data_IF_637209452669
#
_entry.id   IF_637209452669
#
_cell.length_a   1.000
_cell.length_b   1.000
_cell.length_c   1.000
_cell.angle_alpha   90.00
_cell.angle_beta   90.00
_cell.angle_gamma   90.00
#
_symmetry.space_group_name_H-M   'P 1'
#
loop_
_entity.id
_entity.type
_entity.pdbx_description
1 polymer ?
#
# COMPACT_ATOMS: atom_id res chain seq x y z
N UNK A 1 2.42 23.66 -28.01
CA UNK A 1 3.20 23.92 -26.59
C UNK A 1 1.88 24.03 -25.56
N UNK A 2 1.88 22.32 -24.78
CA UNK A 2 1.05 22.23 -23.72
C UNK A 2 1.95 22.39 -22.86
N UNK A 3 1.53 23.26 -21.70
CA UNK A 3 2.01 23.15 -20.35
C UNK A 3 1.58 21.52 -19.37
N UNK A 4 2.64 21.34 -18.74
CA UNK A 4 2.93 20.24 -18.14
C UNK A 4 1.63 20.28 -17.08
N UNK A 5 0.66 19.61 -16.69
CA UNK A 5 -0.61 19.84 -15.27
C UNK A 5 0.15 19.46 -14.28
N UNK A 6 0.85 20.68 -13.48
CA UNK A 6 1.01 20.26 -12.13
C UNK A 6 -0.06 19.70 -11.34
N UNK A 7 0.28 18.12 -11.10
CA UNK A 7 -0.67 17.59 -10.32
C UNK A 7 -0.91 18.88 -9.12
N UNK A 8 -2.25 19.34 -8.12
CA UNK A 8 -2.16 19.83 -6.57
C UNK A 8 -1.66 18.48 -6.00
N UNK A 9 -0.41 18.11 -5.64
CA UNK A 9 0.15 17.20 -4.49
C UNK A 9 0.34 17.92 -2.94
N UNK A 10 0.08 17.22 -2.26
CA UNK A 10 0.26 17.51 -0.89
C UNK A 10 1.55 18.14 -0.76
N UNK A 11 1.93 19.23 -0.24
CA UNK A 11 2.86 19.52 -0.01
C UNK A 11 4.34 19.07 0.83
N UNK A 12 5.53 19.00 0.13
CA UNK A 12 6.20 17.76 0.58
C UNK A 12 6.39 17.90 2.04
N UNK A 13 6.65 18.57 2.17
CA UNK A 13 7.02 19.12 4.21
C UNK A 13 6.01 18.81 5.13
N UNK A 14 4.96 18.63 4.98
CA UNK A 14 4.10 18.11 5.45
C UNK A 14 3.65 16.34 5.62
N UNK A 15 3.88 15.97 4.08
CA UNK A 15 4.27 14.72 3.60
C UNK A 15 5.46 13.82 4.22
N UNK A 16 5.04 13.19 5.24
CA UNK A 16 5.64 12.37 5.60
C UNK A 16 6.43 11.59 5.12
N UNK A 17 5.05 10.47 3.87
CA UNK A 17 5.77 9.85 2.61
C UNK A 17 7.16 9.79 2.08
N UNK A 18 7.52 11.37 2.17
CA UNK A 18 8.40 11.71 1.10
C UNK A 18 10.12 11.62 1.77
N UNK A 19 9.89 11.59 3.36
CA UNK A 19 10.91 11.93 3.93
C UNK A 19 11.61 10.84 5.08
N UNK A 20 11.17 9.61 5.21
CA UNK A 20 11.12 8.78 6.18
C UNK A 20 12.90 7.93 5.82
N UNK A 21 13.90 8.95 6.67
CA UNK A 21 14.98 8.71 6.41
C UNK A 21 15.33 7.35 7.67
N UNK A 22 14.67 6.26 8.19
CA UNK A 22 14.76 5.56 9.68
C UNK A 22 15.74 4.14 8.87
N UNK A 23 16.29 3.48 9.17
CA UNK A 23 17.29 2.45 9.22
C UNK A 23 15.85 1.52 9.35
N UNK A 24 15.67 -0.11 8.52
CA UNK A 24 15.16 -0.42 8.73
C UNK A 24 15.01 -1.57 9.78
N UNK A 25 14.23 -1.70 10.96
CA UNK A 25 14.60 -2.45 11.92
C UNK A 25 14.25 -4.29 11.45
N UNK A 26 14.72 -5.14 12.03
CA UNK A 26 13.98 -6.74 12.09
C UNK A 26 12.95 -7.08 12.70
N UNK A 27 11.76 -7.62 11.96
CA UNK A 27 10.39 -7.65 12.38
C UNK A 27 10.49 -8.12 13.83
N UNK A 28 10.10 -7.59 14.70
CA UNK A 28 9.53 -7.96 15.93
C UNK A 28 8.65 -8.69 16.05
N UNK A 29 8.53 -9.90 17.00
CA UNK A 29 7.52 -10.88 17.52
C UNK A 29 6.41 -10.11 16.81
N UNK A 30 5.65 -11.91 16.22
CA UNK A 30 4.33 -11.72 16.03
C UNK A 30 3.33 -11.33 17.00
N UNK A 31 2.75 -10.52 17.93
CA UNK A 31 1.48 -10.29 18.81
C UNK A 31 0.26 -10.90 18.90
N UNK A 32 0.10 -12.14 19.69
CA UNK A 32 -1.31 -12.89 19.13
C UNK A 32 -2.22 -12.20 19.05
N UNK A 33 -2.47 -11.01 19.44
CA UNK A 33 -3.41 -10.23 19.22
C UNK A 33 -4.26 -9.73 18.12
N UNK A 34 -2.98 -9.32 17.06
CA UNK A 34 -3.19 -9.18 15.91
C UNK A 34 -2.91 -10.92 15.09
N UNK A 35 -3.74 -11.33 14.39
CA UNK A 35 -4.27 -12.03 13.50
C UNK A 35 -3.45 -11.84 12.44
N UNK A 36 -2.77 -12.21 11.48
CA UNK A 36 -2.17 -11.98 10.21
C UNK A 36 -2.50 -12.97 9.14
N UNK A 37 -3.83 -13.34 8.19
CA UNK A 37 -3.66 -14.50 7.52
C UNK A 37 -3.17 -14.35 6.22
N UNK A 38 -2.84 -15.44 5.35
CA UNK A 38 -2.03 -15.32 4.20
C UNK A 38 -3.47 -16.14 3.04
N UNK A 39 -3.78 -15.18 2.21
CA UNK A 39 -4.97 -16.10 1.37
C UNK A 39 -3.83 -16.19 0.10
N UNK A 40 -3.24 -17.34 -0.34
CA UNK A 40 -2.33 -18.12 -1.45
C UNK A 40 -3.58 -17.87 -2.65
N UNK A 41 -2.77 -17.90 -3.83
CA UNK A 41 -3.11 -18.25 -4.88
C UNK A 41 -4.44 -16.84 -5.55
N UNK A 42 -4.01 -15.66 -5.60
CA UNK A 42 -5.10 -14.39 -5.65
C UNK A 42 -4.20 -14.21 -6.70
N UNK A 43 -5.21 -14.27 -8.18
CA UNK A 43 -4.65 -13.90 -9.74
C UNK A 43 -5.55 -12.73 -9.68
N UNK A 44 -5.50 -11.54 -10.72
CA UNK A 44 -5.92 -10.40 -11.13
C UNK A 44 -7.19 -11.39 -12.42
N UNK A 45 -8.24 -11.07 -12.30
CA UNK A 45 -9.22 -11.38 -13.33
C UNK A 45 -8.97 -10.87 -14.97
N UNK A 46 -8.95 -11.26 -15.58
CA UNK A 46 -8.81 -10.92 -17.29
C UNK A 46 -9.59 -10.20 -17.87
N UNK A 47 -9.60 -10.11 -19.35
CA UNK A 47 -10.61 -9.41 -19.76
C UNK A 47 -12.02 -10.16 -19.70
N UNK A 48 -11.98 -11.65 -19.82
CA UNK A 48 -12.74 -12.45 -19.23
C UNK A 48 -13.55 -12.36 -20.39
N UNK A 49 -13.18 -12.84 -21.71
CA UNK A 49 -13.91 -13.00 -23.18
C UNK A 49 -14.66 -13.95 -23.13
N UNK A 50 -15.73 -14.05 -23.34
CA UNK A 50 -16.41 -15.23 -23.62
C UNK A 50 -16.87 -15.72 -22.11
N UNK A 51 -16.59 -15.58 -21.22
CA UNK A 51 -17.12 -16.23 -19.76
C UNK A 51 -18.38 -15.12 -19.36
N UNK A 52 -19.68 -16.44 -18.93
CA UNK A 52 -20.79 -15.84 -18.37
C UNK A 52 -21.33 -17.42 -17.42
N UNK A 53 -21.53 -16.43 -15.86
CA UNK A 53 -21.67 -14.87 -15.72
C UNK A 53 -20.16 -14.35 -15.30
N UNK A 54 -19.96 -13.21 -15.46
CA UNK A 54 -18.30 -12.62 -15.53
C UNK A 54 -18.38 -12.50 -13.97
N UNK A 55 -16.85 -13.24 -13.79
CA UNK A 55 -16.92 -12.88 -11.99
C UNK A 55 -16.40 -11.46 -11.49
N UNK A 56 -16.76 -10.82 -10.47
CA UNK A 56 -16.32 -9.36 -10.13
C UNK A 56 -15.20 -9.41 -9.31
N UNK A 57 -15.13 -10.40 -8.44
CA UNK A 57 -13.62 -10.85 -7.94
C UNK A 57 -13.09 -12.12 -8.16
N UNK A 58 -11.67 -12.57 -7.80
CA UNK A 58 -11.51 -13.81 -7.75
C UNK A 58 -11.59 -14.62 -6.98
N UNK A 59 -11.62 -15.99 -7.09
CA UNK A 59 -12.40 -16.78 -6.53
C UNK A 59 -11.96 -16.83 -4.98
N UNK A 60 -10.69 -17.12 -4.89
CA UNK A 60 -10.26 -17.07 -3.53
C UNK A 60 -10.64 -16.12 -2.50
N UNK A 61 -11.28 -14.62 -3.35
CA UNK A 61 -11.55 -13.65 -2.83
C UNK A 61 -12.97 -13.67 -2.58
N UNK A 62 -13.96 -13.98 -3.12
CA UNK A 62 -15.22 -14.45 -2.91
C UNK A 62 -16.05 -14.56 -1.72
N UNK A 63 -15.30 -15.59 -0.75
CA UNK A 63 -15.80 -15.46 0.67
C UNK A 63 -14.91 -14.12 1.51
N UNK A 64 -13.53 -14.03 1.21
CA UNK A 64 -13.38 -13.60 2.32
C UNK A 64 -13.94 -11.51 2.19
N UNK A 65 -14.75 -11.36 1.10
CA UNK A 65 -15.05 -9.92 0.64
C UNK A 65 -16.47 -9.90 0.43
N UNK A 66 -16.98 -10.98 0.80
CA UNK A 66 -18.87 -10.73 0.66
C UNK A 66 -19.49 -12.19 1.19
N UNK A 67 -18.87 -13.13 1.95
CA UNK A 67 -19.41 -14.07 3.06
C UNK A 67 -20.37 -13.55 3.78
N UNK A 68 -21.26 -14.09 4.43
CA UNK A 68 -22.11 -13.68 5.02
C UNK A 68 -21.74 -14.79 6.16
N UNK A 69 -21.72 -14.34 7.59
CA UNK A 69 -21.68 -15.16 8.93
C UNK A 69 -23.15 -16.39 8.71
N UNK A 70 -22.75 -17.69 9.00
CA UNK A 70 -23.84 -18.56 9.33
C UNK A 70 -24.71 -18.12 10.59
N UNK A 71 -25.86 -18.51 9.43
CA UNK A 71 -27.20 -18.24 10.58
C UNK A 71 -26.85 -19.18 12.13
N UNK A 72 -26.88 -18.40 12.85
CA UNK A 72 -26.74 -19.17 13.94
C UNK A 72 -27.79 -20.02 14.49
N UNK A 73 -27.68 -21.04 15.06
CA UNK A 73 -29.04 -21.59 15.14
C UNK A 73 -29.32 -21.02 16.39
N UNK A 74 -30.81 -20.21 15.88
CA UNK A 74 -32.09 -19.28 15.99
C UNK A 74 -31.75 -19.86 17.98
N UNK A 75 -31.38 -18.36 18.73
CA UNK A 75 -30.94 -18.84 20.02
C UNK A 75 -32.23 -18.79 20.70
N UNK A 76 -33.35 -19.61 20.93
CA UNK A 76 -34.79 -18.96 21.83
C UNK A 76 -33.94 -18.18 22.77
N UNK A 77 -34.07 -16.75 23.08
CA UNK A 77 -33.99 -16.05 23.87
C UNK A 77 -35.79 -15.92 23.91
N UNK A 78 -35.87 -16.18 25.26
CA UNK A 78 -37.24 -15.99 26.38
C UNK A 78 -38.39 -14.71 25.77
N UNK A 79 -37.45 -13.96 25.26
CA UNK A 79 -38.18 -12.70 24.89
C UNK A 79 -38.17 -12.93 23.05
N UNK A 80 -38.33 -13.76 22.54
CA UNK A 80 -39.56 -13.55 21.10
C UNK A 80 -38.64 -12.96 19.90
N UNK A 81 -37.56 -12.75 19.80
CA UNK A 81 -36.81 -11.63 18.83
C UNK A 81 -35.66 -12.68 18.74
N UNK A 82 -35.57 -13.66 17.59
CA UNK A 82 -34.60 -13.83 16.71
C UNK A 82 -33.27 -12.85 16.42
N UNK A 83 -32.50 -12.62 17.22
CA UNK A 83 -31.48 -11.46 16.77
C UNK A 83 -30.73 -12.37 15.41
N UNK A 84 -31.68 -11.63 14.20
CA UNK A 84 -31.04 -12.20 12.72
C UNK A 84 -29.31 -11.51 12.88
N UNK A 85 -28.41 -12.62 12.67
CA UNK A 85 -26.56 -12.32 12.15
C UNK A 85 -26.50 -10.89 11.21
N UNK A 86 -26.50 -9.80 12.11
CA UNK A 86 -25.90 -8.44 11.57
C UNK A 86 -24.85 -9.05 10.40
N UNK A 87 -25.44 -8.74 9.32
CA UNK A 87 -25.22 -9.02 7.75
C UNK A 87 -23.63 -7.83 7.53
N UNK A 88 -22.58 -8.47 7.28
CA UNK A 88 -21.17 -7.94 7.13
C UNK A 88 -21.50 -7.51 5.78
N UNK A 89 -20.99 -6.10 5.39
CA UNK A 89 -20.86 -4.92 4.51
C UNK A 89 -18.97 -5.08 3.74
N UNK A 90 -19.15 -4.54 3.08
CA UNK A 90 -17.72 -4.59 2.18
C UNK A 90 -17.41 -3.12 2.05
N UNK A 91 -16.51 -2.69 1.84
CA UNK A 91 -15.91 -1.66 1.63
C UNK A 91 -14.47 -1.20 1.67
N UNK A 92 -14.55 -0.41 0.35
CA UNK A 92 -12.77 -0.04 0.01
C UNK A 92 -12.59 1.40 0.59
N UNK A 93 -11.27 1.50 1.19
CA UNK A 93 -10.55 2.91 1.17
C UNK A 93 -9.53 3.03 -0.12
N UNK A 94 -9.96 3.44 -0.92
CA UNK A 94 -9.41 3.65 -2.36
C UNK A 94 -8.66 5.26 -1.94
N UNK A 95 -7.54 4.98 -2.86
CA UNK A 95 -6.61 6.33 -3.16
C UNK A 95 -6.78 6.89 -4.41
N UNK A 96 -7.52 8.37 -4.40
CA UNK A 96 -7.50 8.98 -5.31
C UNK A 96 -6.60 9.22 -6.43
N UNK A 97 -5.49 9.31 -5.92
CA UNK A 97 -4.21 9.73 -6.66
C UNK A 97 -3.79 8.38 -7.50
N UNK A 98 -4.02 6.97 -7.22
CA UNK A 98 -3.81 6.01 -8.37
C UNK A 98 -4.92 5.76 -9.66
N UNK A 99 -6.38 6.10 -9.04
CA UNK A 99 -6.79 6.89 -10.16
C UNK A 99 -6.66 7.20 -11.70
N UNK A 100 -6.58 7.35 -12.87
CA UNK A 100 -6.40 7.76 -14.06
C UNK A 100 -7.20 9.49 -13.71
N UNK A 101 -8.26 8.87 -13.91
CA UNK A 101 -9.41 10.01 -13.43
C UNK A 101 -9.68 10.99 -12.51
N UNK A 102 -8.76 10.11 -11.08
CA UNK A 102 -8.72 10.62 -10.24
C UNK A 102 -10.11 10.39 -9.45
N UNK A 103 -10.50 11.87 -9.13
CA UNK A 103 -11.86 12.19 -8.13
C UNK A 103 -13.38 11.37 -9.18
N UNK A 104 -13.47 12.13 -10.44
CA UNK A 104 -14.38 11.55 -11.23
C UNK A 104 -14.49 9.98 -11.90
N UNK A 105 -13.75 9.40 -11.33
CA UNK A 105 -13.94 7.85 -11.34
C UNK A 105 -14.75 7.37 -10.30
N UNK A 106 -14.43 7.64 -9.79
CA UNK A 106 -14.63 7.83 -7.78
C UNK A 106 -16.40 8.11 -8.02
N UNK A 107 -16.86 9.21 -8.71
CA UNK A 107 -17.85 9.93 -8.48
C UNK A 107 -18.86 9.17 -9.57
N UNK A 108 -18.17 8.57 -10.46
CA UNK A 108 -19.19 7.55 -11.65
C UNK A 108 -19.27 6.34 -11.58
N UNK A 109 -18.30 5.82 -10.38
CA UNK A 109 -18.65 4.69 -9.82
C UNK A 109 -19.93 3.86 -9.24
N UNK A 110 -21.12 4.73 -9.37
CA UNK A 110 -21.89 4.14 -8.86
C UNK A 110 -22.55 3.37 -7.93
N UNK A 111 -21.84 4.13 -6.90
CA UNK A 111 -21.51 3.36 -5.49
C UNK A 111 -21.66 4.40 -4.16
N UNK A 112 -22.13 4.14 -3.72
CA UNK A 112 -21.51 4.93 -1.81
C UNK A 112 -20.65 5.54 -1.45
N UNK A 113 -20.32 6.28 -1.93
CA UNK A 113 -18.95 7.15 -1.32
C UNK A 113 -18.70 8.21 -0.93
N UNK A 114 -17.81 8.26 -0.25
CA UNK A 114 -17.59 9.68 1.02
C UNK A 114 -15.89 10.19 0.93
N UNK A 115 -15.15 11.01 0.90
CA UNK A 115 -13.69 11.58 1.22
C UNK A 115 -13.72 11.39 2.55
N UNK A 116 -12.20 10.93 3.09
CA UNK A 116 -11.99 11.30 4.20
C UNK A 116 -11.71 12.58 4.88
N UNK A 117 -11.33 13.27 4.15
CA UNK A 117 -10.88 15.08 4.29
C UNK A 117 -12.45 15.60 4.33
N UNK A 118 -11.96 16.40 4.64
CA UNK A 118 -13.29 17.97 4.97
C UNK A 118 -12.68 19.11 4.73
N UNK A 119 -13.62 19.98 4.40
CA UNK A 119 -13.56 21.58 4.23
C UNK A 119 -12.51 21.47 2.93
N UNK A 120 -12.28 23.25 3.10
CA UNK A 120 -10.64 22.99 2.03
C UNK A 120 -10.43 22.00 1.28
N UNK A 121 -9.72 21.13 2.23
CA UNK A 121 -8.71 19.99 1.94
C UNK A 121 -9.21 19.19 1.52
N UNK A 122 -10.65 19.21 1.31
CA UNK A 122 -11.34 17.75 0.63
C UNK A 122 -11.76 18.45 -1.25
N UNK A 123 -12.09 19.56 -1.09
CA UNK A 123 -11.87 20.22 -2.49
C UNK A 123 -10.65 20.27 -3.25
N UNK A 124 -9.46 20.72 -2.24
CA UNK A 124 -7.98 21.18 -3.18
C UNK A 124 -7.47 19.55 -3.13
N UNK A 125 -7.83 18.53 -2.23
CA UNK A 125 -7.21 17.43 -2.90
C UNK A 125 -7.85 16.10 -3.11
N UNK A 126 -9.34 16.55 -3.30
CA UNK A 126 -9.86 15.44 -3.75
C UNK A 126 -9.35 14.71 -5.18
N UNK A 127 -8.32 14.95 -6.35
CA UNK A 127 -8.09 13.79 -6.72
C UNK A 127 -6.89 12.78 -6.66
N UNK A 128 -6.53 13.47 -4.71
CA UNK A 128 -5.46 12.63 -4.22
C UNK A 128 -5.62 12.00 -2.66
N UNK A 129 -7.10 12.65 -2.62
CA UNK A 129 -7.85 12.26 -1.19
C UNK A 129 -8.42 10.26 -0.78
N UNK A 130 -8.07 9.74 -0.57
CA UNK A 130 -8.68 8.52 0.39
C UNK A 130 -10.41 8.64 0.31
N UNK A 131 -11.04 7.88 -0.34
CA UNK A 131 -12.42 7.69 -0.57
C UNK A 131 -12.77 6.50 0.14
N UNK A 132 -13.69 6.52 1.54
CA UNK A 132 -14.41 5.06 1.29
C UNK A 132 -15.69 4.67 0.54
N UNK A 133 -15.57 3.41 0.06
CA UNK A 133 -17.13 3.24 -0.96
C UNK A 133 -16.78 1.93 -0.48
N UNK A 134 -18.82 2.14 -0.50
CA UNK A 134 -19.17 0.66 -0.07
C UNK A 134 -19.41 -0.48 -2.09
N UNK A 135 -18.44 -1.47 -1.34
CA UNK A 135 -18.71 -2.56 -2.62
C UNK A 135 -20.06 -3.24 -2.87
N UNK A 136 -20.21 -3.50 -3.70
CA UNK A 136 -21.60 -4.42 -3.90
C UNK A 136 -20.77 -5.74 -4.87
N UNK A 137 -21.32 -6.84 -4.50
CA UNK A 137 -20.60 -7.97 -5.65
C UNK A 137 -21.14 -8.20 -7.15
N UNK A 138 -21.71 -7.10 -7.75
CA UNK A 138 -22.09 -7.46 -8.75
C UNK A 138 -21.98 -6.36 -9.53
N UNK A 139 -21.14 -4.86 -8.94
CA UNK A 139 -21.08 -3.55 -8.90
C UNK A 139 -19.41 -4.09 -10.31
N UNK A 140 -19.64 -3.56 -10.99
CA UNK A 140 -18.39 -3.09 -12.05
C UNK A 140 -17.31 -2.76 -11.76
N UNK A 141 -17.49 -1.27 -11.01
CA UNK A 141 -16.49 -0.50 -10.29
C UNK A 141 -15.44 -1.87 -9.69
N UNK A 142 -16.38 -2.90 -8.71
CA UNK A 142 -15.45 -3.90 -7.53
C UNK A 142 -14.76 -4.45 -8.71
N UNK A 143 -15.42 -4.91 -10.00
CA UNK A 143 -14.48 -5.83 -11.29
C UNK A 143 -13.27 -5.15 -11.17
N UNK A 144 -13.54 -3.93 -11.52
CA UNK A 144 -12.17 -2.80 -11.95
C UNK A 144 -11.23 -3.42 -10.86
N UNK A 145 -11.36 -2.93 -9.83
CA UNK A 145 -10.18 -3.42 -9.09
C UNK A 145 -9.88 -4.46 -8.87
N UNK A 146 -9.92 -5.58 -9.25
CA UNK A 146 -9.86 -6.54 -9.17
C UNK A 146 -9.03 -7.35 -10.56
N UNK A 147 -9.68 -6.79 -11.90
CA UNK A 147 -8.77 -6.71 -12.57
C UNK A 147 -7.95 -5.98 -13.44
N UNK A 148 -6.71 -7.41 -14.19
CA UNK A 148 -5.94 -6.78 -14.41
C UNK A 148 -5.85 -7.33 -16.22
N UNK A 149 -5.54 -6.05 -17.29
CA UNK A 149 -5.33 -6.08 -18.54
C UNK A 149 -3.95 -5.57 -19.08
N UNK A 150 -3.07 -6.91 -19.08
CA UNK A 150 -1.52 -6.82 -19.10
C UNK A 150 -1.24 -5.69 -20.37
N UNK A 151 -2.02 -5.95 -22.09
CA UNK A 151 -1.48 -4.59 -23.14
C UNK A 151 -3.13 -4.03 -23.00
N UNK A 152 -3.70 -3.80 -22.38
CA UNK A 152 -4.39 -2.67 -22.32
C UNK A 152 -4.00 -1.09 -21.59
N UNK A 153 -3.97 -0.34 -22.13
CA UNK A 153 -3.38 1.35 -21.86
C UNK A 153 -3.47 1.43 -20.09
N UNK A 154 -2.73 1.42 -19.50
CA UNK A 154 -2.70 2.00 -17.66
C UNK A 154 -3.79 3.10 -17.55
N UNK A 155 -3.77 3.87 -18.52
CA UNK A 155 -5.43 5.35 -18.73
C UNK A 155 -6.45 4.57 -18.30
N UNK A 156 -6.77 2.93 -18.70
CA UNK A 156 -8.12 2.85 -18.41
C UNK A 156 -8.51 2.13 -17.41
N UNK A 157 -8.12 2.63 -16.22
CA UNK A 157 -8.64 2.30 -15.00
C UNK A 157 -10.42 2.15 -14.73
N UNK A 158 -11.24 2.38 -15.88
CA UNK A 158 -12.50 1.84 -15.66
C UNK A 158 -12.12 0.47 -15.83
N UNK A 159 -11.62 -0.24 -15.85
CA UNK A 159 -11.54 -1.37 -16.82
C UNK A 159 -10.62 -2.71 -15.92
N UNK A 160 -9.10 -2.04 -15.43
CA UNK A 160 -8.06 -2.91 -14.74
C UNK A 160 -7.50 -1.87 -13.86
N UNK A 161 -7.54 -2.20 -12.33
CA UNK A 161 -6.85 -1.41 -11.42
C UNK A 161 -6.09 -1.79 -10.53
N UNK A 162 -6.01 -3.44 -10.40
CA UNK A 162 -5.83 -4.43 -10.02
C UNK A 162 -3.72 -3.81 -9.74
N UNK A 163 -2.97 -3.91 -10.81
CA UNK A 163 -1.80 -3.19 -10.87
C UNK A 163 -1.28 -1.67 -10.53
N UNK A 164 -2.31 -0.84 -10.15
CA UNK A 164 -2.17 -0.01 -9.23
C UNK A 164 -1.93 -0.26 -8.09
N UNK A 165 -3.07 -1.08 -7.37
CA UNK A 165 -2.93 -1.80 -5.82
C UNK A 165 -3.59 -0.09 -5.01
N UNK A 166 -4.92 0.10 -5.62
CA UNK A 166 -5.63 1.52 -5.55
C UNK A 166 -5.98 1.78 -4.01
N UNK A 167 -5.72 0.57 -2.61
CA UNK A 167 -6.53 0.58 -1.43
C UNK A 167 -6.24 -0.73 -0.65
N UNK A 168 -7.28 -0.15 0.07
CA UNK A 168 -7.58 -1.79 1.01
C UNK A 168 -8.88 -2.16 1.34
N UNK A 169 -9.35 -3.35 1.51
CA UNK A 169 -10.47 -3.26 1.93
C UNK A 169 -11.14 -3.52 3.24
N UNK A 170 -12.27 -3.51 3.60
CA UNK A 170 -13.06 -3.42 5.36
C UNK A 170 -14.06 -4.63 5.27
N UNK A 171 -14.24 -5.06 6.18
CA UNK A 171 -15.66 -5.99 5.97
C UNK A 171 -15.99 -5.47 7.65
N UNK A 172 -17.11 -5.23 8.02
CA UNK A 172 -17.99 -4.68 9.26
C UNK A 172 -19.50 -5.06 9.11
N UNK A 173 -19.95 -5.34 10.45
CA UNK A 173 -21.39 -5.08 10.03
C UNK A 173 -22.04 -3.85 10.31
N UNK A 174 -20.49 -2.58 10.82
CA UNK A 174 -21.05 -1.55 11.20
C UNK A 174 -21.53 -0.47 9.22
N UNK A 175 -22.49 0.17 9.50
CA UNK A 175 -23.05 0.73 8.70
C UNK A 175 -21.79 1.72 8.14
N UNK A 176 -22.35 2.40 6.82
CA UNK A 176 -21.09 3.24 5.76
C UNK A 176 -21.27 4.39 6.73
N UNK A 177 -21.58 5.19 7.40
CA UNK A 177 -21.52 6.19 7.81
C UNK A 177 -20.54 6.01 9.15
N UNK A 178 -20.86 5.32 10.01
CA UNK A 178 -20.40 4.50 11.15
C UNK A 178 -18.75 4.07 10.68
N UNK A 179 -18.77 3.60 9.64
CA UNK A 179 -17.30 3.00 9.47
C UNK A 179 -16.48 4.53 8.76
N UNK A 180 -17.01 5.49 7.89
CA UNK A 180 -16.64 6.57 7.51
C UNK A 180 -15.93 7.52 8.80
N UNK A 181 -17.17 7.78 9.46
CA UNK A 181 -16.71 8.67 11.02
C UNK A 181 -15.01 8.00 11.69
N UNK A 182 -15.27 6.40 11.68
CA UNK A 182 -14.41 5.44 12.04
C UNK A 182 -12.54 5.96 11.36
N UNK A 183 -12.69 5.72 10.14
CA UNK A 183 -11.02 6.39 9.46
C UNK A 183 -10.61 7.66 9.41
N UNK A 184 -11.80 8.36 9.58
CA UNK A 184 -11.70 9.78 9.44
C UNK A 184 -10.96 10.71 10.54
N UNK A 185 -10.78 9.53 11.74
CA UNK A 185 -10.19 9.79 13.30
C UNK A 185 -8.90 9.31 13.13
N UNK A 186 -8.21 9.07 12.25
CA UNK A 186 -6.70 8.38 11.77
C UNK A 186 -6.11 9.19 10.58
N UNK A 187 -7.03 10.38 9.93
CA UNK A 187 -6.37 10.75 8.71
C UNK A 187 -4.66 11.10 8.95
N UNK A 188 -4.85 12.17 10.25
CA UNK A 188 -3.69 12.77 10.62
C UNK A 188 -3.07 12.18 12.01
N UNK A 189 -1.99 12.21 11.85
CA UNK A 189 -1.22 11.37 13.37
C UNK A 189 -0.26 12.31 14.17
N UNK A 190 0.09 12.72 15.48
CA UNK A 190 1.23 13.31 16.05
C UNK A 190 2.66 12.50 15.78
N UNK A 191 3.70 13.11 15.36
CA UNK A 191 4.70 12.70 16.37
C UNK A 191 5.01 12.39 17.60
N UNK A 192 6.18 11.75 18.43
CA UNK A 192 6.73 12.19 19.85
C UNK A 192 6.82 13.96 20.07
N UNK A 193 7.30 14.71 19.04
CA UNK A 193 7.65 15.83 18.81
C UNK A 193 6.37 16.75 18.70
N UNK A 194 5.07 16.17 18.93
CA UNK A 194 3.91 17.15 18.51
C UNK A 194 3.57 17.15 17.01
N UNK A 195 4.48 17.26 15.95
CA UNK A 195 4.35 17.58 14.36
C UNK A 195 3.61 16.47 14.04
N UNK A 196 2.21 17.35 13.31
CA UNK A 196 1.01 16.62 12.04
C UNK A 196 1.71 16.14 11.14
N UNK A 197 1.22 14.60 11.16
CA UNK A 197 1.56 14.36 10.09
C UNK A 197 0.22 13.74 9.36
N UNK A 198 -0.04 13.54 7.74
CA UNK A 198 -1.11 12.50 7.09
C UNK A 198 -0.67 11.07 7.33
N UNK A 199 -1.69 10.52 8.19
CA UNK A 199 -1.26 9.29 8.11
C UNK A 199 -2.18 8.26 7.13
N UNK A 200 -1.22 7.63 5.63
CA UNK A 200 -2.02 7.15 4.45
C UNK A 200 -2.45 5.72 5.00
N UNK A 201 -3.27 4.94 6.13
CA UNK A 201 -3.55 3.72 6.06
C UNK A 201 -4.16 3.27 4.92
N UNK A 202 -4.82 4.07 4.25
CA UNK A 202 -5.33 3.34 3.08
C UNK A 202 -4.08 2.71 2.03
N UNK A 203 -2.87 2.63 2.58
CA UNK A 203 -1.80 2.08 2.41
C UNK A 203 -1.35 0.76 2.85
N UNK A 204 -1.53 -0.52 2.22
CA UNK A 204 -1.39 -1.80 3.12
C UNK A 204 -0.24 -1.87 3.91
N UNK A 205 1.05 -1.48 3.37
CA UNK A 205 2.04 -1.55 4.14
C UNK A 205 2.06 -0.34 5.09
N UNK A 206 1.67 1.07 4.82
CA UNK A 206 1.57 1.81 6.22
C UNK A 206 0.69 1.19 6.93
N UNK A 207 -0.81 0.46 6.49
CA UNK A 207 -1.66 -0.02 7.87
C UNK A 207 -0.60 -1.18 8.42
N UNK A 208 0.23 -2.03 7.93
CA UNK A 208 0.99 -3.18 8.32
C UNK A 208 1.51 -3.17 9.76
N UNK A 209 2.31 -1.79 9.31
CA UNK A 209 3.91 -1.34 10.35
C UNK A 209 2.52 -0.98 11.03
N UNK A 210 1.65 0.14 10.93
CA UNK A 210 0.86 0.85 12.13
C UNK A 210 0.43 -0.07 13.09
N UNK A 211 -0.13 -1.29 12.35
CA UNK A 211 -0.68 -2.63 13.16
C UNK A 211 0.16 -3.28 13.55
N UNK A 212 1.53 -3.62 13.84
CA UNK A 212 2.38 -4.38 14.17
C UNK A 212 3.03 -3.72 15.27
N UNK A 213 3.27 -2.41 15.29
CA UNK A 213 4.14 -1.50 16.41
C UNK A 213 2.82 -1.58 17.43
N UNK A 214 1.76 -1.16 17.13
CA UNK A 214 0.53 -1.21 18.07
C UNK A 214 0.14 -2.37 18.76
N UNK A 215 0.54 -3.65 18.17
CA UNK A 215 -0.06 -5.30 18.53
C UNK A 215 0.07 -5.02 19.94
N UNK A 216 0.96 -4.66 20.37
CA UNK A 216 0.82 -5.01 21.65
C UNK A 216 -0.09 -4.03 22.85
N UNK A 217 -0.12 -3.44 22.20
CA UNK A 217 -1.75 -2.44 22.83
C UNK A 217 -2.69 -3.03 22.32
N UNK A 218 -3.56 -3.25 23.27
CA UNK A 218 -4.95 -3.74 22.99
C UNK A 218 -6.12 -2.78 22.96
N UNK A 219 -5.64 -1.19 23.15
CA UNK A 219 -6.57 -0.33 23.62
C UNK A 219 -6.19 0.23 21.83
N UNK A 220 -5.14 0.51 21.55
CA UNK A 220 -4.42 1.16 20.16
C UNK A 220 -5.41 -0.06 18.79
N UNK A 221 -5.13 -1.23 19.05
CA UNK A 221 -5.56 -2.41 18.17
C UNK A 221 -7.33 -2.17 18.33
N UNK A 222 -7.99 -2.57 19.46
CA UNK A 222 -9.19 -2.10 19.16
C UNK A 222 -9.55 -0.71 18.42
N UNK A 223 -9.14 0.36 19.16
CA UNK A 223 -9.41 1.69 18.59
C UNK A 223 -9.98 1.73 17.45
N UNK A 224 -8.67 0.97 16.68
CA UNK A 224 -8.35 0.60 14.99
C UNK A 224 -9.29 -0.07 14.36
N UNK A 225 -8.90 -1.18 15.10
CA UNK A 225 -10.09 -2.73 13.91
C UNK A 225 -11.93 -3.00 14.88
N UNK A 226 -12.38 -1.33 15.63
CA UNK A 226 -13.26 -2.10 15.57
C UNK A 226 -13.89 -0.52 16.05
N UNK A 227 -15.39 -0.53 14.91
CA UNK A 227 -16.43 1.02 14.87
C UNK A 227 -17.16 0.32 15.76
N UNK A 228 -17.50 1.56 16.61
CA UNK A 228 -18.91 1.85 17.77
C UNK A 228 -19.13 -0.23 18.18
N UNK A 229 -18.01 -0.79 18.57
CA UNK A 229 -17.68 -2.49 19.12
C UNK A 229 -17.74 -3.60 17.60
N UNK A 230 -18.80 -2.82 17.14
CA UNK A 230 -18.41 -4.49 15.78
C UNK A 230 -16.87 -4.31 15.35
N UNK A 231 -16.40 -5.32 15.17
CA UNK A 231 -14.82 -5.69 14.79
C UNK A 231 -14.72 -5.61 13.25
N UNK A 232 -13.60 -4.95 13.12
CA UNK A 232 -13.01 -5.09 11.43
C UNK A 232 -12.26 -6.27 11.02
N UNK A 233 -12.66 -6.57 9.79
CA UNK A 233 -11.67 -7.26 9.54
C UNK A 233 -10.68 -6.37 7.98
N UNK A 234 -9.74 -6.25 8.05
CA UNK A 234 -8.85 -5.74 6.71
C UNK A 234 -8.21 -6.01 5.59
N UNK A 235 -8.69 -6.18 4.36
CA UNK A 235 -7.82 -7.04 3.59
C UNK A 235 -7.66 -6.44 2.19
N UNK A 236 -6.01 -6.70 2.02
CA UNK A 236 -5.38 -6.09 0.76
C UNK A 236 -4.93 -7.52 0.13
N UNK A 237 -5.00 -6.98 -1.62
CA UNK A 237 -4.41 -8.12 -2.51
C UNK A 237 -2.26 -7.17 -2.36
N UNK A 238 -1.93 -8.47 -2.69
CA UNK A 238 -0.35 -8.42 -2.89
C UNK A 238 -0.09 -9.05 -4.22
N UNK A 239 1.11 -9.69 -4.60
CA UNK A 239 1.48 -10.23 -5.76
C UNK A 239 1.08 -11.95 -5.57
N UNK A 240 0.47 -12.62 -6.24
CA UNK A 240 0.13 -14.18 -6.23
C UNK A 240 -0.55 -14.11 -4.35
N UNK A 241 -1.21 -13.23 -4.39
CA UNK A 241 -1.58 -13.09 -2.97
C UNK A 241 -2.72 -12.59 -2.42
N UNK A 242 -3.48 -12.20 -1.44
CA UNK A 242 -4.08 -11.27 -0.33
C UNK A 242 -3.47 -11.87 1.16
N UNK A 243 -3.46 -10.53 1.70
CA UNK A 243 -3.26 -10.61 3.64
C UNK A 243 -5.08 -10.39 4.00
N UNK A 244 -5.13 -11.18 5.16
CA UNK A 244 -6.24 -10.71 5.89
C UNK A 244 -5.52 -10.32 7.45
N UNK A 245 -6.12 -9.31 7.39
CA UNK A 245 -6.19 -9.07 9.41
C UNK A 245 -6.86 -8.91 10.09
N UNK A 246 -6.87 -9.33 11.41
CA UNK A 246 -8.09 -9.33 12.15
C UNK A 246 -7.65 -8.75 13.77
N UNK A 247 -8.15 -8.05 14.64
CA UNK A 247 -7.87 -8.42 15.50
C UNK A 247 -8.53 -8.99 16.84
N UNK A 248 -7.78 -9.86 17.89
CA UNK A 248 -8.82 -10.37 18.86
C UNK A 248 -9.14 -8.98 19.92
N UNK A 249 -10.98 -9.02 20.00
CA UNK A 249 -11.25 -7.42 20.87
C UNK A 249 -10.54 -7.95 22.09
N UNK A 250 -9.76 -6.83 22.68
CA UNK A 250 -10.02 -7.04 24.30
C UNK A 250 -11.11 -6.46 25.11
N UNK A 251 -11.32 -7.04 26.18
CA UNK A 251 -12.27 -5.91 26.88
C UNK A 251 -12.30 -5.01 27.12
N UNK A 252 -13.46 -4.15 26.91
CA UNK A 252 -13.93 -2.82 27.27
C UNK A 252 -13.26 -1.95 28.17
N UNK A 253 -11.93 -1.59 28.35
CA UNK A 253 -11.36 -1.09 29.41
C UNK A 253 -12.42 0.78 29.04
N UNK A 254 -12.73 1.01 30.56
CA UNK A 254 -13.58 2.53 30.76
C UNK A 254 -12.61 3.79 31.11
N UNK A 255 -11.40 4.08 30.41
CA UNK A 255 -10.93 4.97 30.16
C UNK A 255 -10.34 5.37 28.73
N UNK A 256 -10.49 6.77 28.76
CA UNK A 256 -10.24 6.89 27.59
C UNK A 256 -8.92 6.74 26.89
N UNK A 257 -8.44 6.27 25.66
CA UNK A 257 -7.20 5.73 25.62
C UNK A 257 -6.29 7.08 25.12
N UNK A 258 -4.89 6.73 25.05
CA UNK A 258 -4.15 7.99 24.66
C UNK A 258 -4.33 8.27 23.53
N UNK A 259 -3.76 9.70 22.96
CA UNK A 259 -3.97 10.13 21.98
C UNK A 259 -2.86 9.14 20.67
N UNK A 260 -3.18 8.77 19.52
CA UNK A 260 -2.45 7.89 19.02
C UNK A 260 -0.81 9.14 18.48
N UNK A 261 -0.09 8.60 19.23
CA UNK A 261 1.04 8.78 18.26
C UNK A 261 2.19 7.86 17.61
N UNK A 262 2.54 8.88 15.99
CA UNK A 262 3.35 8.09 15.45
C UNK A 262 4.82 8.10 16.22
N UNK A 263 4.98 6.97 16.72
CA UNK A 263 6.64 6.86 17.33
C UNK A 263 7.75 6.52 16.86
N UNK A 264 8.90 6.76 17.25
CA UNK A 264 10.45 5.96 16.34
C UNK A 264 10.34 4.44 15.85
N UNK A 265 9.63 3.80 16.36
CA UNK A 265 9.34 2.48 15.92
C UNK A 265 8.10 2.40 14.97
N UNK A 266 7.75 2.93 14.80
CA UNK A 266 6.47 3.38 13.77
C UNK A 266 7.01 3.64 12.29
N UNK A 267 8.07 5.15 12.86
CA UNK A 267 8.45 5.08 11.86
C UNK A 267 9.66 4.21 11.18
N UNK A 268 10.60 3.60 11.52
CA UNK A 268 11.55 2.68 11.38
C UNK A 268 10.42 1.19 11.23
N UNK A 269 9.82 0.81 11.67
CA UNK A 269 8.75 -0.44 10.74
C UNK A 269 8.26 0.32 9.14
N UNK A 270 7.72 0.91 9.26
CA UNK A 270 7.39 1.63 7.99
C UNK A 270 8.48 2.00 7.00
N UNK A 271 9.49 2.55 7.38
CA UNK A 271 10.87 2.92 6.56
C UNK A 271 11.60 1.42 5.34
N UNK A 272 11.16 0.20 6.67
CA UNK A 272 11.36 -1.25 6.82
C UNK A 272 10.90 -1.95 5.53
N UNK A 273 9.57 -1.59 5.89
CA UNK A 273 7.99 -2.31 4.80
C UNK A 273 8.38 -1.08 3.25
N UNK A 274 8.53 -0.07 3.57
CA UNK A 274 8.72 0.66 1.83
C UNK A 274 9.74 0.48 1.41
N UNK A 275 11.29 -0.27 2.06
CA UNK A 275 12.40 -0.49 1.40
C UNK A 275 12.28 -1.97 0.89
N UNK A 276 12.08 -2.75 1.84
CA UNK A 276 11.73 -4.26 1.04
C UNK A 276 10.61 -4.13 -0.12
N UNK A 277 9.32 -3.71 -0.25
CA UNK A 277 8.55 -3.17 -1.83
C UNK A 277 9.88 -2.60 -2.83
N UNK A 278 10.56 -2.00 -2.80
CA UNK A 278 10.84 -0.65 -3.45
C UNK A 278 12.25 -2.14 -4.03
N UNK A 279 12.88 -2.88 -3.43
CA UNK A 279 13.52 -4.31 -3.19
C UNK A 279 12.77 -4.95 -4.36
N UNK A 280 11.51 -5.42 -4.28
CA UNK A 280 11.29 -6.74 -5.04
C UNK A 280 10.66 -5.90 -5.87
N UNK A 281 10.41 -5.10 -6.49
CA UNK A 281 10.46 -4.18 -7.47
C UNK A 281 11.65 -4.08 -8.45
N UNK A 282 12.46 -3.53 -7.47
CA UNK A 282 14.18 -3.20 -8.33
C UNK A 282 14.60 -4.75 -8.98
N UNK A 283 14.45 -5.95 -8.23
CA UNK A 283 14.53 -7.06 -8.88
C UNK A 283 13.82 -7.56 -10.04
N UNK A 284 12.42 -7.41 -9.90
CA UNK A 284 11.58 -7.62 -11.14
C UNK A 284 12.26 -6.80 -12.47
N UNK A 285 12.19 -5.58 -12.26
CA UNK A 285 12.88 -4.99 -13.30
C UNK A 285 14.02 -4.82 -13.90
N UNK A 286 14.86 -5.37 -12.97
CA UNK A 286 15.86 -5.84 -13.73
C UNK A 286 15.93 -7.20 -14.16
N UNK A 287 15.24 -8.15 -13.97
CA UNK A 287 15.13 -9.55 -14.30
C UNK A 287 14.34 -9.31 -15.90
N UNK A 288 13.46 -7.89 -15.82
CA UNK A 288 12.94 -7.43 -17.50
C UNK A 288 14.04 -6.90 -17.75
N UNK A 289 14.72 -6.19 -17.41
CA UNK A 289 15.34 -5.35 -18.48
C UNK A 289 16.68 -5.54 -18.44
N UNK A 290 17.45 -7.01 -17.86
CA UNK A 290 18.57 -7.44 -17.93
C UNK A 290 18.62 -8.75 -16.98
N UNK A 291 18.27 -9.46 -18.13
CA UNK A 291 17.88 -10.95 -17.67
C UNK A 291 18.79 -11.68 -17.49
N UNK A 292 19.54 -11.83 -18.16
CA UNK A 292 21.06 -12.40 -18.41
C UNK A 292 21.95 -12.04 -17.10
N UNK A 293 21.98 -10.73 -16.44
CA UNK A 293 22.80 -10.56 -15.80
C UNK A 293 22.15 -10.87 -14.65
N UNK A 294 20.75 -10.73 -14.43
CA UNK A 294 20.17 -10.64 -13.30
C UNK A 294 20.49 -11.57 -12.57
N UNK A 295 19.88 -12.55 -13.58
CA UNK A 295 20.14 -14.48 -13.49
C UNK A 295 21.59 -14.67 -12.62
N UNK A 296 22.45 -14.09 -12.94
CA UNK A 296 23.73 -14.75 -13.55
C UNK A 296 24.35 -13.93 -11.38
N UNK A 297 23.78 -12.64 -11.73
CA UNK A 297 24.59 -12.02 -10.29
C UNK A 297 23.10 -12.96 -8.88
N UNK A 298 22.12 -12.79 -9.46
CA UNK A 298 21.35 -14.33 -8.39
C UNK A 298 20.74 -13.18 -7.20
N UNK A 299 19.56 -13.13 -6.89
CA UNK A 299 18.67 -11.67 -6.27
C UNK A 299 19.44 -11.47 -4.48
N UNK A 300 20.23 -12.44 -3.95
CA UNK A 300 20.62 -11.92 -2.91
C UNK A 300 21.81 -11.09 -2.77
N UNK A 301 22.17 -11.27 -4.14
CA UNK A 301 23.90 -9.67 -4.27
C UNK A 301 23.16 -8.63 -5.11
N UNK A 302 22.38 -9.09 -5.70
CA UNK A 302 20.97 -7.71 -6.28
C UNK A 302 20.64 -6.79 -4.99
N UNK A 303 20.05 -7.45 -4.37
CA UNK A 303 19.55 -6.78 -3.24
C UNK A 303 20.65 -6.40 -1.94
N UNK A 304 21.91 -7.39 -2.33
CA UNK A 304 23.05 -6.00 -1.09
C UNK A 304 23.50 -4.98 -2.00
N UNK A 305 23.71 -5.02 -3.52
CA UNK A 305 23.77 -4.10 -4.03
C UNK A 305 22.97 -3.08 -4.28
N UNK A 306 21.72 -3.44 -3.63
CA UNK A 306 20.85 -2.49 -3.46
C UNK A 306 20.90 -1.49 -2.10
N UNK A 307 21.11 -2.71 -0.99
CA UNK A 307 21.94 -1.83 0.29
C UNK A 307 23.06 -1.45 0.64
N UNK A 308 23.87 -1.42 0.03
CA UNK A 308 25.02 -0.78 -0.65
C UNK A 308 24.79 0.72 -1.11
N UNK A 309 23.83 1.04 -2.07
CA UNK A 309 23.75 1.82 -2.95
C UNK A 309 22.67 2.57 -1.77
N UNK A 310 22.47 2.19 -1.05
CA UNK A 310 21.73 3.11 -0.29
C UNK A 310 21.82 3.64 1.10
N UNK A 311 23.46 2.93 1.33
CA UNK A 311 24.35 3.17 2.77
C UNK A 311 25.12 4.44 2.01
N UNK A 312 25.28 4.32 0.68
CA UNK A 312 25.93 5.67 0.03
C UNK A 312 25.51 7.14 -0.49
N UNK A 313 24.23 6.93 0.18
CA UNK A 313 22.88 7.89 -0.48
C UNK A 313 22.42 7.79 -2.13
N UNK A 314 22.48 6.76 -2.15
CA UNK A 314 21.67 7.05 -2.94
C UNK A 314 19.50 6.29 -2.57
N UNK A 315 19.03 7.56 -2.11
CA UNK A 315 17.73 7.26 -1.20
C UNK A 315 16.80 7.19 -2.37
N UNK A 316 16.93 7.56 -3.39
CA UNK A 316 15.58 8.46 -4.77
C UNK A 316 15.91 6.44 -5.78
N UNK A 317 14.59 5.90 -5.93
CA UNK A 317 13.78 5.00 -6.36
C UNK A 317 15.14 4.58 -7.19
N UNK A 318 15.05 5.66 -8.86
CA UNK A 318 16.07 5.66 -9.48
C UNK A 318 17.38 5.60 -9.68
N UNK A 319 17.62 5.96 -8.96
CA UNK A 319 19.24 6.56 -8.71
C UNK A 319 19.93 5.12 -7.99
N UNK A 320 19.02 4.48 -6.88
CA UNK A 320 19.45 3.63 -6.11
C UNK A 320 19.56 2.42 -7.15
N UNK A 321 18.31 1.62 -8.39
CA UNK A 321 18.15 0.92 -8.97
C UNK A 321 19.08 1.11 -10.26
N UNK A 322 19.56 2.45 -10.77
CA UNK A 322 20.61 3.05 -11.35
C UNK A 322 22.15 2.44 -10.83
N UNK A 323 22.34 2.64 -9.67
CA UNK A 323 22.95 2.11 -8.95
C UNK A 323 23.92 1.00 -9.17
N UNK A 324 22.38 0.05 -8.83
CA UNK A 324 22.81 -1.51 -8.85
C UNK A 324 22.84 -2.13 -10.54
N UNK A 325 22.47 -1.41 -11.26
CA UNK A 325 22.67 -1.56 -13.20
C UNK A 325 24.27 -1.30 -12.96
N UNK A 326 24.62 -0.18 -12.61
CA UNK A 326 26.10 0.13 -12.82
C UNK A 326 26.87 -1.02 -11.74
N UNK A 327 26.67 -1.19 -10.81
CA UNK A 327 27.30 -2.62 -9.83
C UNK A 327 27.54 -3.82 -10.89
N UNK A 328 26.61 -4.15 -11.12
CA UNK A 328 26.24 -5.23 -11.95
C UNK A 328 27.29 -5.37 -13.19
N UNK A 329 27.62 -4.19 -13.43
CA UNK A 329 27.88 -4.25 -14.98
C UNK A 329 29.67 -4.39 -14.71
N UNK A 330 29.78 -3.44 -13.54
CA UNK A 330 31.40 -3.29 -12.72
C UNK A 330 31.68 -5.02 -12.43
N UNK A 331 31.22 -6.24 -13.00
CA UNK A 331 30.89 -7.50 -12.67
C UNK A 331 30.98 -7.96 -11.08
N UNK A 332 29.98 -7.07 -10.18
CA UNK A 332 29.97 -7.23 -8.64
C UNK A 332 31.06 -7.23 -7.41
N UNK A 333 32.73 -6.39 -8.03
CA UNK A 333 33.88 -6.47 -7.35
C UNK A 333 33.45 -5.03 -6.83
N UNK A 334 33.91 -4.94 -5.18
CA UNK A 334 33.43 -3.57 -4.81
C UNK A 334 34.85 -2.45 -5.34
N UNK A 335 35.97 -3.33 -5.66
CA UNK A 335 36.57 -1.96 -6.25
C UNK A 335 36.33 -1.29 -7.83
N UNK A 336 35.58 -2.02 -8.51
CA UNK A 336 34.80 -1.79 -9.48
C UNK A 336 34.28 -0.72 -9.73
N UNK A 337 32.89 -0.29 -8.83
CA UNK A 337 32.21 0.56 -8.51
C UNK A 337 33.17 1.69 -7.84
N UNK A 338 33.98 1.29 -7.34
CA UNK A 338 34.64 2.67 -6.53
C UNK A 338 35.61 3.13 -7.43
N UNK A 339 36.26 2.64 -8.30
CA UNK A 339 36.91 2.97 -9.52
C UNK A 339 36.00 3.99 -10.65
N UNK A 340 34.87 3.58 -10.67
CA UNK A 340 33.81 4.27 -11.65
C UNK A 340 33.37 5.47 -10.37
N UNK A 341 33.56 5.80 -9.55
CA UNK A 341 33.37 6.62 -8.45
C UNK A 341 34.46 7.71 -8.32
N UNK A 342 35.66 7.23 -8.65
CA UNK A 342 36.84 7.63 -8.66
C UNK A 342 37.47 9.22 -9.96
N UNK A 343 36.46 8.23 -11.22
CA UNK A 343 36.48 9.00 -12.17
C UNK A 343 35.40 10.02 -12.91
N UNK A 344 34.90 10.53 -11.23
CA UNK A 344 33.74 11.17 -11.44
C UNK A 344 33.88 12.68 -11.27
N UNK A 345 34.04 13.88 -11.71
CA UNK A 345 34.83 14.95 -10.99
C UNK A 345 33.53 14.98 -10.53
N UNK A 346 33.87 16.05 -9.00
CA UNK A 346 32.89 17.09 -8.32
C UNK A 346 31.90 15.59 -7.68
N UNK A 347 32.04 14.78 -7.80
CA UNK A 347 30.99 13.61 -7.09
C UNK A 347 30.38 14.49 -5.76
N UNK A 348 30.87 14.72 -5.05
CA UNK A 348 30.66 15.03 -3.82
C UNK A 348 29.35 16.75 -3.66
N UNK A 349 29.80 16.72 -4.57
CA UNK A 349 28.64 17.75 -5.39
C UNK A 349 27.39 17.54 -5.98
N UNK A 350 27.45 16.87 -6.57
CA UNK A 350 26.34 15.94 -7.34
C UNK A 350 25.21 15.91 -6.67
N UNK A 351 24.39 15.84 -7.14
CA UNK A 351 22.59 15.27 -6.40
C UNK A 351 22.69 13.59 -6.36
N UNK A 352 22.15 12.95 -5.68
CA UNK A 352 22.38 11.67 -5.54
C UNK A 352 21.59 10.93 -7.47
N UNK A 353 20.70 11.78 -8.19
CA UNK A 353 20.09 11.51 -9.08
C UNK A 353 21.23 11.58 -10.31
N UNK A 354 21.85 12.73 -10.02
CA UNK A 354 23.13 12.98 -11.16
C UNK A 354 24.16 12.21 -10.78
N UNK A 355 24.86 11.63 -9.78
CA UNK A 355 25.47 11.01 -9.53
C UNK A 355 25.40 9.32 -10.25
N UNK A 356 23.71 9.23 -9.69
CA UNK A 356 23.70 7.92 -10.24
C UNK A 356 23.67 7.76 -12.17
N UNK A 357 23.24 8.74 -12.65
CA UNK A 357 23.51 9.22 -14.26
C UNK A 357 24.72 8.69 -14.74
N UNK A 358 25.77 9.56 -13.98
CA UNK A 358 27.28 9.86 -14.11
C UNK A 358 27.65 7.97 -13.83
N UNK A 359 27.28 7.72 -13.05
CA UNK A 359 27.80 6.25 -13.31
C UNK A 359 27.35 5.31 -14.37
N UNK A 360 26.11 5.56 -15.07
CA UNK A 360 25.98 4.76 -15.91
C UNK A 360 26.49 5.35 -17.61
N UNK A 361 26.55 6.55 -17.43
CA UNK A 361 27.02 7.41 -18.42
C UNK A 361 28.52 6.70 -18.50
N UNK A 362 29.48 6.83 -17.67
CA UNK A 362 31.02 6.27 -17.59
C UNK A 362 31.52 4.62 -17.73
N UNK A 363 30.23 3.93 -17.69
CA UNK A 363 29.88 2.74 -18.45
C UNK A 363 29.20 2.29 -20.03
N UNK A 364 29.12 3.47 -20.22
CA UNK A 364 28.44 3.80 -21.91
C UNK A 364 27.17 3.34 -21.82
N UNK A 365 26.21 3.11 -20.73
CA UNK A 365 25.23 2.81 -20.69
C UNK A 365 23.92 3.47 -20.96
N UNK A 366 23.15 3.28 -22.06
CA UNK A 366 22.09 4.13 -21.58
C UNK A 366 20.95 3.92 -21.17
N UNK A 367 20.06 4.76 -20.08
CA UNK A 367 18.90 4.09 -19.81
C UNK A 367 17.74 3.37 -20.48
N UNK A 368 17.78 3.11 -21.56
CA UNK A 368 16.24 2.70 -22.35
C UNK A 368 17.40 1.91 -23.36
N UNK A 369 18.63 1.26 -22.96
CA UNK A 369 18.41 -0.06 -23.50
C UNK A 369 18.89 -1.41 -22.90
N UNK A 370 17.80 -1.51 -22.63
CA UNK A 370 18.00 -3.48 -22.17
C UNK A 370 18.62 -4.17 -22.87
N UNK A 371 18.54 -5.35 -22.27
CA UNK A 371 19.46 -6.59 -22.66
C UNK A 371 18.95 -6.86 -23.92
#
# INVERSE_FOLDING_TARGET
MTKPLKQPGIPAEDDYWLGINAAPAAPETRDPRLHIEDIPGVDPLDAQFGAWPLKTVPGALLEPLFGQPEAGPAGATDNGGAEEPALLKTYALIDAAKLHGGFDEIQDCGLPFRCLFQGEAAEELKDAAPYLIQLESDARFTRALFTHIPNAPARLSTLHLWHRNPGIFIRSSADFVAVWKHFRKFTRIRDENGKWFFFRFWEAMALLGYLQSNASDARALGRFMAVSGAPLSILWVERGGAKRVTASSAPAAEAAPPAIVFSNADRAAYASARWSRFQENLLLHLLQAYPRKAQEAGNELLLGWSDEGRSMGFRIEKANFNFVVARMHCGGREDGIRDLINKIPKWAMLSELDRSRELLKTLELTPEEPE
#
